data_IF_074660331147
#
_entry.id   IF_074660331147
#
_cell.length_a   1.000
_cell.length_b   1.000
_cell.length_c   1.000
_cell.angle_alpha   90.00
_cell.angle_beta   90.00
_cell.angle_gamma   90.00
#
_symmetry.space_group_name_H-M   'P 1'
#
loop_
_entity.id
_entity.type
_entity.pdbx_description
1 polymer ?
#
# COMPACT_ATOMS: atom_id res chain seq x y z
N UNK A 1 16.17 -8.85 18.27
CA UNK A 1 14.95 -9.09 19.26
C UNK A 1 13.62 -8.93 18.12
N UNK A 2 13.36 -10.28 17.79
CA UNK A 2 11.93 -9.85 17.07
C UNK A 2 10.41 -9.33 18.06
N UNK A 3 10.33 -8.18 17.40
CA UNK A 3 8.97 -7.57 18.11
C UNK A 3 7.67 -8.97 17.70
N UNK A 4 6.51 -9.05 18.50
CA UNK A 4 5.56 -10.14 18.21
C UNK A 4 4.33 -9.11 17.64
N UNK A 5 5.01 -8.36 17.17
CA UNK A 5 3.88 -7.66 15.88
C UNK A 5 4.53 -7.49 14.45
N UNK A 6 6.33 -8.10 14.66
CA UNK A 6 6.50 -7.38 13.06
C UNK A 6 5.93 -8.17 11.67
N UNK A 7 5.71 -7.52 11.17
CA UNK A 7 4.97 -7.80 9.67
C UNK A 7 5.74 -8.80 9.35
N UNK A 8 7.20 -8.83 9.10
CA UNK A 8 8.09 -9.89 8.60
C UNK A 8 7.83 -11.39 9.62
N UNK A 9 7.67 -11.72 10.56
CA UNK A 9 6.94 -12.88 11.10
C UNK A 9 5.90 -12.83 11.49
N UNK A 10 4.79 -12.20 11.58
CA UNK A 10 3.39 -12.16 11.19
C UNK A 10 3.14 -13.02 9.76
N UNK A 11 3.47 -12.88 8.85
CA UNK A 11 3.53 -13.07 7.21
C UNK A 11 4.01 -14.29 7.16
N UNK A 12 5.37 -14.64 7.71
CA UNK A 12 6.28 -15.56 7.84
C UNK A 12 5.58 -16.87 8.46
N UNK A 13 4.92 -17.09 9.53
CA UNK A 13 4.12 -17.69 10.61
C UNK A 13 3.30 -18.10 9.39
N UNK A 14 1.83 -17.31 9.51
CA UNK A 14 0.97 -17.48 8.22
C UNK A 14 1.74 -17.74 6.83
N UNK A 15 2.38 -18.01 6.50
CA UNK A 15 2.84 -18.20 5.47
C UNK A 15 3.02 -20.00 5.64
N UNK A 16 4.01 -20.51 7.00
CA UNK A 16 4.27 -21.74 7.56
C UNK A 16 3.27 -22.37 7.38
N UNK A 17 1.71 -21.89 7.91
CA UNK A 17 0.77 -22.96 8.31
C UNK A 17 -0.01 -23.13 6.71
N UNK A 18 -0.26 -22.12 5.96
CA UNK A 18 -0.40 -22.20 4.91
C UNK A 18 0.16 -23.69 3.69
N UNK A 19 1.51 -23.35 4.11
CA UNK A 19 2.50 -24.86 3.36
C UNK A 19 2.41 -26.27 4.04
N UNK A 20 2.14 -26.03 5.03
CA UNK A 20 1.22 -27.31 5.87
C UNK A 20 0.07 -27.42 5.60
N UNK A 21 -0.52 -26.80 5.04
CA UNK A 21 -1.93 -27.27 4.58
C UNK A 21 -2.79 -27.26 5.23
N UNK A 22 -2.84 -26.08 6.82
CA UNK A 22 -3.39 -25.70 8.02
C UNK A 22 -3.99 -24.27 7.38
N UNK A 23 -4.77 -23.69 6.39
CA UNK A 23 -4.99 -22.83 6.12
C UNK A 23 -6.13 -21.62 7.27
N UNK A 24 -6.62 -22.74 8.14
CA UNK A 24 -7.25 -22.56 9.43
C UNK A 24 -6.67 -21.84 10.53
N UNK A 25 -5.22 -22.38 10.46
CA UNK A 25 -3.89 -21.43 11.70
C UNK A 25 -3.66 -20.20 11.09
N UNK A 26 -3.56 -20.42 9.49
CA UNK A 26 -2.92 -19.16 8.88
C UNK A 26 -3.78 -17.77 9.50
N UNK A 27 -4.93 -17.92 9.50
CA UNK A 27 -5.72 -16.56 9.65
C UNK A 27 -5.57 -15.07 10.68
N UNK A 28 -5.41 -16.20 11.72
CA UNK A 28 -5.29 -15.32 12.77
C UNK A 28 -4.01 -14.45 12.67
N UNK A 29 -2.56 -14.79 12.58
CA UNK A 29 -0.92 -14.28 12.26
C UNK A 29 -1.80 -13.33 11.20
N UNK A 30 -2.11 -13.57 10.24
CA UNK A 30 -2.51 -12.79 8.30
C UNK A 30 -3.39 -12.00 9.61
N UNK A 31 -4.42 -11.76 9.96
CA UNK A 31 -5.35 -11.06 10.32
C UNK A 31 -4.58 -9.86 11.32
N UNK A 32 -3.69 -10.08 12.14
CA UNK A 32 -2.65 -9.21 13.06
C UNK A 32 -1.98 -8.46 12.03
N UNK A 33 -1.27 -9.25 11.13
CA UNK A 33 -0.71 -8.50 10.09
C UNK A 33 -0.97 -7.86 9.67
N UNK A 34 -2.45 -7.79 8.84
CA UNK A 34 -3.58 -6.66 8.08
C UNK A 34 -3.53 -5.65 8.98
N UNK A 35 -3.91 -6.04 10.14
CA UNK A 35 -4.83 -4.55 11.58
C UNK A 35 -3.41 -3.72 11.81
N UNK A 36 -2.10 -4.51 11.58
CA UNK A 36 -1.19 -3.61 12.17
C UNK A 36 -0.57 -2.34 10.83
N UNK A 37 -0.26 -3.28 9.73
CA UNK A 37 0.26 -2.93 8.67
C UNK A 37 -1.03 -3.09 7.21
N UNK A 38 -2.22 -2.16 7.09
CA UNK A 38 -3.09 -1.94 6.70
C UNK A 38 -2.88 -1.94 5.08
N UNK A 39 -1.79 -1.10 5.10
CA UNK A 39 -1.37 -0.98 3.42
C UNK A 39 -0.20 -2.04 3.19
N UNK A 40 0.15 -2.87 3.33
CA UNK A 40 0.30 -4.06 3.42
C UNK A 40 -0.23 -5.05 2.54
N UNK A 41 0.53 -4.79 0.84
CA UNK A 41 -0.79 -6.23 0.42
C UNK A 41 -0.24 -7.60 -0.07
N UNK A 42 1.28 -7.84 0.51
CA UNK A 42 1.54 -8.97 0.46
C UNK A 42 0.91 -10.10 1.64
N UNK A 43 0.85 -8.95 2.73
CA UNK A 43 0.49 -10.19 4.35
C UNK A 43 -1.50 -9.94 3.72
N UNK A 44 -1.83 -9.07 3.05
CA UNK A 44 -3.58 -8.99 2.67
C UNK A 44 -3.41 -10.47 2.11
N UNK A 45 -2.57 -10.40 0.79
CA UNK A 45 -2.66 -11.82 0.02
C UNK A 45 -2.58 -13.05 0.54
N UNK A 46 -1.81 -13.12 1.01
CA UNK A 46 -1.43 -14.28 1.97
C UNK A 46 -2.86 -14.48 2.86
N UNK A 47 -3.52 -13.51 3.68
CA UNK A 47 -4.92 -13.56 4.40
C UNK A 47 -5.77 -14.19 3.05
N UNK A 48 -5.67 -13.50 2.18
CA UNK A 48 -6.33 -14.15 1.40
C UNK A 48 -6.20 -15.89 0.92
N UNK A 49 -5.42 -15.98 0.28
CA UNK A 49 -5.12 -17.45 0.46
C UNK A 49 -5.64 -18.35 1.81
N UNK A 50 -5.74 -18.07 3.06
CA UNK A 50 -6.04 -18.30 4.38
C UNK A 50 -7.38 -18.60 4.62
N UNK A 51 -7.88 -17.25 3.62
CA UNK A 51 -9.43 -17.34 4.24
C UNK A 51 -9.75 -18.46 2.65
N UNK A 52 -9.63 -18.32 1.92
CA UNK A 52 -10.09 -19.45 0.39
C UNK A 52 -9.91 -21.12 1.49
N UNK A 53 -8.81 -21.32 1.63
CA UNK A 53 -8.27 -22.37 2.09
C UNK A 53 -9.15 -22.74 3.29
N UNK A 54 -9.89 -22.12 4.30
CA UNK A 54 -10.56 -22.05 5.58
C UNK A 54 -12.14 -22.20 5.39
N UNK A 55 -12.51 -21.48 3.59
CA UNK A 55 -13.59 -22.23 3.01
C UNK A 55 -14.52 -21.04 3.20
N UNK A 56 -13.83 -19.39 3.59
CA UNK A 56 -13.90 -18.07 4.14
C UNK A 56 -13.78 -17.68 2.22
N UNK A 57 -14.64 -18.00 1.59
CA UNK A 57 -14.82 -17.19 -0.13
C UNK A 57 -15.29 -15.85 0.16
N UNK A 58 -16.35 -15.61 0.24
CA UNK A 58 -16.26 -13.83 0.71
C UNK A 58 -15.24 -13.15 1.25
N UNK A 59 -14.86 -14.00 2.24
CA UNK A 59 -13.56 -12.63 2.83
C UNK A 59 -12.34 -12.93 2.10
N UNK A 60 -11.70 -14.30 1.06
CA UNK A 60 -11.09 -14.08 0.61
C UNK A 60 -10.65 -13.19 -0.48
N UNK A 61 -12.26 -12.70 -1.50
CA UNK A 61 -12.57 -12.17 -2.54
C UNK A 61 -12.48 -10.71 -1.74
N UNK A 62 -12.79 -10.62 -0.69
CA UNK A 62 -12.66 -9.14 -0.53
C UNK A 62 -11.02 -8.54 0.00
N UNK A 63 -10.19 -9.28 0.30
CA UNK A 63 -8.97 -8.98 1.07
C UNK A 63 -8.16 -9.20 -0.59
N UNK A 64 -8.90 -10.14 -0.81
CA UNK A 64 -7.64 -9.88 -2.76
C UNK A 64 -8.13 -8.85 -3.14
N UNK A 65 -9.08 -8.48 -3.56
CA UNK A 65 -9.80 -6.97 -4.05
C UNK A 65 -9.06 -5.63 -3.52
N UNK A 66 -8.93 -5.91 -1.96
CA UNK A 66 -8.22 -4.57 -1.17
C UNK A 66 -6.50 -4.91 -1.59
N UNK A 67 -5.94 -6.14 -1.82
CA UNK A 67 -4.62 -5.95 -1.89
C UNK A 67 -4.26 -5.64 -3.09
N UNK A 68 -5.38 -6.15 -4.54
CA UNK A 68 -5.48 -5.66 -5.72
C UNK A 68 -5.27 -3.95 -5.55
N UNK A 69 -6.19 -3.74 -4.93
CA UNK A 69 -6.35 -1.89 -5.08
C UNK A 69 -4.91 -1.37 -4.28
N UNK A 70 -4.36 -1.85 -3.54
CA UNK A 70 -2.97 -1.29 -2.59
C UNK A 70 -1.84 -1.07 -3.65
N UNK A 71 -1.48 -2.66 -4.42
CA UNK A 71 -0.72 -2.95 -5.26
C UNK A 71 -0.66 -1.89 -6.54
N UNK A 72 -2.03 -1.52 -6.87
CA UNK A 72 -1.97 -0.61 -8.16
C UNK A 72 -2.14 0.79 -7.53
N UNK A 73 -2.55 1.01 -6.57
CA UNK A 73 -2.09 2.44 -6.00
C UNK A 73 -0.24 2.43 -6.15
N UNK A 74 0.73 1.27 -4.78
CA UNK A 74 1.88 1.65 -4.78
C UNK A 74 2.59 2.16 -6.36
N UNK A 75 2.17 1.30 -7.50
CA UNK A 75 2.44 1.11 -8.97
C UNK A 75 2.40 2.62 -9.92
N UNK A 76 0.88 2.94 -9.20
CA UNK A 76 0.85 4.54 -10.44
C UNK A 76 1.25 5.41 -9.18
N UNK A 77 1.55 5.70 -7.79
CA UNK A 77 2.52 6.38 -7.12
C UNK A 77 4.03 6.47 -7.48
N UNK A 78 4.51 4.85 -8.02
CA UNK A 78 5.99 5.18 -8.32
C UNK A 78 6.15 5.77 -10.13
N UNK A 79 4.78 5.31 -10.90
CA UNK A 79 4.84 5.83 -12.35
C UNK A 79 4.94 7.49 -12.10
N UNK A 80 3.72 8.13 -11.16
CA UNK A 80 3.74 9.24 -11.18
C UNK A 80 4.43 9.94 -10.99
N UNK A 81 5.59 9.41 -10.15
CA UNK A 81 6.73 9.84 -9.09
C UNK A 81 7.46 10.07 -10.29
N UNK A 82 8.07 9.32 -11.01
CA UNK A 82 8.77 9.30 -12.38
C UNK A 82 8.04 10.33 -13.84
N UNK A 83 7.05 10.65 -13.84
CA UNK A 83 6.38 11.72 -14.31
C UNK A 83 6.63 13.16 -14.48
N UNK A 84 6.41 13.03 -12.77
CA UNK A 84 6.49 14.49 -11.80
C UNK A 84 7.98 14.87 -12.07
N UNK A 85 8.85 14.16 -12.37
CA UNK A 85 10.59 14.11 -12.75
C UNK A 85 10.31 14.68 -14.34
N UNK A 86 9.67 13.74 -15.41
CA UNK A 86 10.06 14.26 -16.67
C UNK A 86 9.14 15.15 -17.30
N UNK A 87 8.37 15.88 -16.11
CA UNK A 87 7.01 17.18 -16.46
C UNK A 87 7.33 18.20 -15.29
N UNK A 88 8.39 19.23 -15.08
CA UNK A 88 8.59 19.54 -14.18
C UNK A 88 7.31 20.77 -13.81
N UNK A 89 6.71 20.96 -15.04
CA UNK A 89 5.82 22.28 -15.25
C UNK A 89 4.24 21.80 -15.32
N UNK A 90 4.36 20.53 -15.18
CA UNK A 90 2.88 19.86 -15.12
C UNK A 90 1.95 19.85 -13.37
N UNK A 91 1.26 20.92 -13.22
CA UNK A 91 0.19 20.58 -12.09
C UNK A 91 -0.46 19.42 -11.81
N UNK A 92 -0.64 19.08 -12.66
CA UNK A 92 -2.20 18.01 -12.73
C UNK A 92 -1.15 16.95 -12.51
N UNK A 93 -0.15 16.51 -12.75
CA UNK A 93 0.51 15.00 -12.49
C UNK A 93 0.91 15.66 -10.86
N UNK A 94 1.41 16.21 -10.32
CA UNK A 94 1.72 16.49 -8.63
C UNK A 94 0.24 16.85 -7.84
N UNK A 95 -1.08 17.29 -8.40
CA UNK A 95 -2.09 16.96 -7.79
C UNK A 95 -2.16 15.62 -7.73
N UNK A 96 -2.43 14.82 -9.00
CA UNK A 96 -2.76 13.48 -8.57
C UNK A 96 -1.86 12.68 -7.74
N UNK A 97 -0.25 13.00 -7.89
CA UNK A 97 0.67 12.16 -6.98
C UNK A 97 -0.07 12.72 -5.19
N UNK A 98 -0.68 13.93 -4.97
CA UNK A 98 -1.40 14.40 -3.47
C UNK A 98 -2.61 13.52 -3.20
N UNK A 99 -3.42 13.67 -4.42
CA UNK A 99 -4.50 12.54 -4.28
C UNK A 99 -4.03 11.24 -3.80
N UNK A 100 -2.96 10.30 -4.24
CA UNK A 100 -2.28 8.91 -4.29
C UNK A 100 -1.83 9.09 -2.83
N UNK A 101 -1.11 10.25 -2.27
CA UNK A 101 -0.61 10.12 -0.65
C UNK A 101 -1.56 10.42 0.41
N UNK A 102 -2.48 10.80 -0.30
CA UNK A 102 -4.16 10.94 0.83
C UNK A 102 -4.61 9.37 0.80
N UNK A 103 -4.62 8.65 -0.17
CA UNK A 103 -5.19 7.38 0.05
C UNK A 103 -4.35 5.98 0.37
N UNK A 104 -2.76 6.55 0.58
CA UNK A 104 -1.62 5.88 1.25
C UNK A 104 -1.39 6.64 2.87
N UNK A 105 -2.40 7.52 3.90
CA UNK A 105 -2.58 8.10 4.77
C UNK A 105 -0.61 8.55 4.68
N UNK A 106 -0.73 9.22 3.57
CA UNK A 106 0.92 10.11 3.54
C UNK A 106 0.35 11.36 3.79
N UNK A 107 -0.58 12.24 5.05
CA UNK A 107 -0.93 13.61 4.71
C UNK A 107 0.12 14.45 4.42
N UNK A 108 1.71 13.86 5.13
CA UNK A 108 3.22 14.54 4.57
C UNK A 108 3.28 14.69 3.40
N UNK A 109 3.22 13.82 2.65
CA UNK A 109 3.49 14.08 1.26
C UNK A 109 2.36 14.44 0.30
N UNK A 110 1.00 14.29 0.91
CA UNK A 110 -0.05 14.88 0.36
C UNK A 110 -0.15 16.80 0.41
N UNK A 111 0.03 17.22 1.25
CA UNK A 111 0.60 18.92 1.43
C UNK A 111 1.40 19.08 0.62
N UNK A 112 2.85 18.25 0.49
CA UNK A 112 4.04 18.85 -0.34
C UNK A 112 3.89 18.39 -1.86
N UNK A 113 2.75 17.72 -2.06
CA UNK A 113 2.71 17.92 -3.81
C UNK A 113 1.28 18.64 -3.81
N UNK A 114 0.57 19.25 -2.99
CA UNK A 114 -0.23 20.12 -3.59
C UNK A 114 0.51 21.60 -3.19
N UNK A 115 1.36 21.81 -2.55
CA UNK A 115 1.87 22.94 -2.72
C UNK A 115 3.11 23.14 -3.91
N UNK A 116 3.50 21.56 -4.57
CA UNK A 116 4.43 21.59 -5.21
C UNK A 116 3.35 22.19 -6.62
N UNK A 117 2.08 21.81 -6.79
CA UNK A 117 1.22 21.93 -7.36
C UNK A 117 0.64 23.69 -7.93
N UNK A 118 0.44 23.93 -6.74
CA UNK A 118 0.22 25.61 -6.66
C UNK A 118 1.76 26.31 -7.05
N UNK A 119 2.70 25.97 -6.98
CA UNK A 119 3.94 26.37 -7.25
C UNK A 119 4.24 26.58 -9.16
N UNK A 120 3.64 25.46 -9.58
CA UNK A 120 3.90 25.49 -10.89
C UNK A 120 2.45 26.18 -11.13
N UNK A 121 1.33 25.84 -10.94
CA UNK A 121 0.16 26.67 -11.43
C UNK A 121 0.39 28.59 -11.42
N UNK A 122 0.94 29.00 -9.75
CA UNK A 122 1.71 30.26 -10.02
C UNK A 122 2.91 30.83 -10.76
N UNK A 123 3.04 29.63 -11.82
CA UNK A 123 4.65 30.05 -12.53
C UNK A 123 6.38 30.10 -12.21
N UNK A 124 6.10 29.61 -10.59
CA UNK A 124 7.24 29.51 -9.84
C UNK A 124 7.66 28.02 -10.59
N UNK A 125 8.95 27.95 -10.20
CA UNK A 125 9.63 26.19 -10.30
C UNK A 125 9.40 25.63 -9.43
N UNK A 126 9.20 24.40 -9.36
CA UNK A 126 8.66 23.78 -8.15
C UNK A 126 9.64 23.58 -7.09
N UNK A 127 9.45 23.56 -5.67
CA UNK A 127 10.51 22.92 -5.25
C UNK A 127 11.03 21.73 -5.42
N UNK A 128 12.20 21.77 -5.38
CA UNK A 128 12.69 20.23 -5.79
C UNK A 128 12.42 19.10 -4.38
N UNK A 129 11.54 18.52 -4.46
CA UNK A 129 11.21 17.91 -3.10
C UNK A 129 12.47 16.57 -3.43
N UNK A 130 13.31 17.08 -2.24
CA UNK A 130 14.58 16.38 -2.02
C UNK A 130 14.05 14.81 -1.55
N UNK A 131 14.76 13.88 -1.87
CA UNK A 131 13.94 12.61 -1.49
C UNK A 131 14.82 12.14 0.12
#
# INVERSE_FOLDING_TARGET
ETSPDDLGALRLEGSIDLEDGNPQGAVRPLERGVAKHPRDYLVRLKLAQAYAGAGREADADAARAEAERIRALRRTFADLHQEAWARPGDADVRRRLATMAADLDRPDLEQVWLEAAAAVEAGRKPAANRQ
#
